data_IF_440934541712
#
_entry.id   IF_440934541712
#
_cell.length_a   1.000
_cell.length_b   1.000
_cell.length_c   1.000
_cell.angle_alpha   90.00
_cell.angle_beta   90.00
_cell.angle_gamma   90.00
#
_symmetry.space_group_name_H-M   'P 1'
#
loop_
_entity.id
_entity.type
_entity.pdbx_description
1 polymer ?
#
# COMPACT_ATOMS: atom_id res chain seq x y z
N UNK A 1 2.88 -3.69 15.21
CA UNK A 1 3.64 -2.54 14.94
C UNK A 1 4.76 -2.85 13.64
N UNK A 2 4.44 -1.77 13.09
CA UNK A 2 4.83 -2.13 11.65
C UNK A 2 6.40 -1.26 10.57
N UNK A 3 7.11 -1.95 9.95
CA UNK A 3 7.91 -1.72 9.02
C UNK A 3 7.21 -1.61 7.51
N UNK A 4 6.74 -0.53 6.99
CA UNK A 4 5.93 -0.42 5.76
C UNK A 4 7.29 -0.61 4.38
N UNK A 5 7.01 -1.05 3.52
CA UNK A 5 8.05 -1.28 2.38
C UNK A 5 7.33 -0.84 1.45
N UNK A 6 7.10 0.09 0.89
CA UNK A 6 6.23 0.44 -0.85
C UNK A 6 6.87 0.05 -2.22
N UNK A 7 6.44 -0.25 -3.33
CA UNK A 7 7.17 -0.66 -4.21
C UNK A 7 6.55 -0.61 -5.15
N UNK A 8 6.78 0.44 -5.98
CA UNK A 8 5.65 0.90 -7.24
C UNK A 8 6.52 -0.05 -8.22
N UNK A 9 5.98 -0.65 -9.04
CA UNK A 9 6.60 -1.49 -10.27
C UNK A 9 5.55 -1.66 -11.72
N UNK A 10 6.10 -0.94 -12.71
CA UNK A 10 5.42 -0.87 -14.38
C UNK A 10 5.22 -2.00 -15.16
N UNK A 11 4.77 -3.10 -14.51
CA UNK A 11 4.95 -4.60 -15.21
C UNK A 11 3.46 -5.05 -15.13
N UNK A 12 2.75 -5.40 -16.52
CA UNK A 12 1.61 -6.81 -16.52
C UNK A 12 1.48 -8.18 -15.87
N UNK A 13 0.91 -8.60 -14.56
CA UNK A 13 1.30 -9.87 -14.58
C UNK A 13 -0.03 -10.17 -14.02
N UNK A 14 -0.66 -11.40 -14.72
CA UNK A 14 -1.82 -12.14 -14.53
C UNK A 14 -2.54 -12.06 -12.92
N UNK A 15 -3.87 -12.14 -12.74
CA UNK A 15 -4.36 -11.94 -11.38
C UNK A 15 -4.62 -13.31 -11.40
N UNK A 16 -4.59 -13.57 -9.78
CA UNK A 16 -4.61 -14.47 -8.90
C UNK A 16 -4.56 -14.40 -7.09
N UNK A 17 -5.69 -14.53 -6.85
CA UNK A 17 -6.13 -14.60 -5.61
C UNK A 17 -5.82 -13.84 -4.39
N UNK A 18 -6.96 -12.57 -3.78
CA UNK A 18 -7.51 -12.05 -2.98
C UNK A 18 -8.66 -12.83 -2.08
N UNK A 19 -7.80 -13.09 -0.91
CA UNK A 19 -8.67 -13.85 0.26
C UNK A 19 -9.36 -13.23 1.43
N UNK A 20 -10.29 -12.41 0.97
CA UNK A 20 -11.23 -11.65 1.92
C UNK A 20 -11.56 -12.62 3.16
N UNK A 21 -11.05 -13.05 4.09
CA UNK A 21 -11.25 -13.65 5.21
C UNK A 21 -10.69 -14.11 6.46
N UNK A 22 -9.21 -13.15 6.97
CA UNK A 22 -9.02 -13.60 7.78
C UNK A 22 -9.00 -13.03 8.70
N UNK A 23 -9.69 -13.24 10.22
CA UNK A 23 -10.01 -12.43 11.46
C UNK A 23 -8.09 -12.00 12.09
N UNK A 24 -7.42 -10.48 12.57
CA UNK A 24 -6.39 -10.52 12.83
C UNK A 24 -5.80 -11.09 14.12
N UNK A 25 -4.88 -11.96 13.06
CA UNK A 25 -4.19 -13.18 14.02
C UNK A 25 -3.05 -11.81 14.92
N UNK A 26 -2.98 -12.64 16.35
CA UNK A 26 -2.20 -11.56 17.04
C UNK A 26 -0.74 -11.59 16.38
N UNK A 27 -0.72 -9.99 16.63
CA UNK A 27 0.48 -9.63 14.98
C UNK A 27 1.84 -10.82 15.86
N UNK A 28 2.39 -11.53 15.29
CA UNK A 28 3.97 -11.95 15.58
C UNK A 28 4.70 -11.48 14.86
N UNK A 29 5.80 -10.63 15.98
CA UNK A 29 6.89 -9.96 15.28
C UNK A 29 7.68 -11.12 14.63
N UNK A 30 7.89 -10.08 12.88
CA UNK A 30 8.55 -10.88 12.30
C UNK A 30 7.88 -11.38 10.88
N UNK A 31 6.39 -11.60 11.54
CA UNK A 31 5.13 -12.07 10.29
C UNK A 31 4.94 -10.30 9.01
N UNK A 32 4.90 -10.92 7.89
CA UNK A 32 5.02 -9.87 7.01
C UNK A 32 3.95 -9.99 6.36
N UNK A 33 2.99 -8.90 5.95
CA UNK A 33 1.48 -9.17 4.79
C UNK A 33 2.19 -8.37 3.54
N UNK A 34 1.64 -9.01 2.52
CA UNK A 34 1.91 -8.06 1.44
C UNK A 34 0.54 -7.69 0.47
N UNK A 35 0.20 -6.63 0.18
CA UNK A 35 -0.82 -6.21 -0.43
C UNK A 35 -0.67 -5.56 -1.75
N UNK A 36 -1.69 -5.83 -2.45
CA UNK A 36 -1.49 -4.75 -3.95
C UNK A 36 -2.75 -3.54 -4.23
N UNK A 37 -2.44 -2.87 -4.21
CA UNK A 37 -3.82 -1.57 -4.19
C UNK A 37 -3.83 -0.94 -5.85
N UNK A 38 -4.47 -1.54 -6.36
CA UNK A 38 -4.98 -0.64 -7.87
C UNK A 38 -4.82 0.81 -8.35
N UNK A 39 -4.88 0.93 -9.06
CA UNK A 39 -4.83 2.32 -9.55
C UNK A 39 -6.36 2.58 -9.81
N UNK A 40 -6.62 3.93 -9.95
CA UNK A 40 -8.07 3.78 -9.77
C UNK A 40 -8.26 4.90 -11.26
N UNK A 41 -9.78 5.53 -11.52
CA UNK A 41 -9.78 6.74 -12.34
C UNK A 41 -11.19 7.26 -11.32
N UNK A 42 -10.90 8.32 -11.43
CA UNK A 42 -12.12 9.18 -10.49
C UNK A 42 -13.28 10.14 -11.60
N UNK A 43 -14.50 10.19 -10.67
CA UNK A 43 -15.36 11.47 -11.88
C UNK A 43 -15.96 10.83 -12.87
N UNK A 44 -15.55 10.49 -13.62
CA UNK A 44 -16.41 9.51 -14.51
C UNK A 44 -17.29 10.57 -15.24
N UNK A 45 -17.09 11.40 -15.77
CA UNK A 45 -18.03 12.82 -16.16
C UNK A 45 -19.32 13.39 -14.88
N UNK A 46 -19.45 13.36 -15.05
CA UNK A 46 -20.52 14.43 -14.67
C UNK A 46 -20.80 13.39 -12.65
N UNK A 47 -19.91 12.52 -12.76
CA UNK A 47 -19.98 11.80 -11.40
C UNK A 47 -18.77 12.60 -10.24
N UNK A 48 -18.70 13.90 -10.42
CA UNK A 48 -17.36 14.49 -9.37
C UNK A 48 -17.93 14.06 -8.14
N UNK A 49 -16.62 14.05 -7.89
CA UNK A 49 -16.47 13.43 -6.13
C UNK A 49 -17.52 12.15 -5.80
N UNK A 50 -17.98 11.32 -6.94
CA UNK A 50 -19.46 10.08 -6.65
C UNK A 50 -18.75 9.18 -6.98
N UNK A 51 -17.95 9.19 -8.33
CA UNK A 51 -17.75 7.87 -9.61
C UNK A 51 -15.94 7.86 -9.15
N UNK A 52 -15.95 6.12 -9.04
CA UNK A 52 -14.62 5.56 -8.51
C UNK A 52 -14.70 4.05 -9.76
N UNK A 53 -13.49 3.75 -10.22
CA UNK A 53 -13.56 2.56 -11.14
C UNK A 53 -12.26 2.27 -10.77
N UNK A 54 -11.36 1.27 -9.95
CA UNK A 54 -10.53 0.38 -9.83
C UNK A 54 -10.10 -0.47 -11.33
N UNK A 55 -8.24 0.10 -12.15
CA UNK A 55 -8.16 -0.30 -13.07
C UNK A 55 -7.26 -1.70 -12.96
N UNK A 56 -7.55 -2.78 -13.76
CA UNK A 56 -6.81 -4.21 -13.33
C UNK A 56 -5.50 -4.17 -14.24
N UNK A 57 -4.33 -2.42 -14.30
CA UNK A 57 -3.30 -2.50 -15.22
C UNK A 57 -2.04 -2.02 -14.25
N UNK A 58 -2.19 -1.00 -13.61
CA UNK A 58 -1.27 -0.61 -12.67
C UNK A 58 -1.80 -0.36 -10.87
N UNK A 59 -0.81 -1.20 -10.14
CA UNK A 59 -0.75 -1.18 -9.22
C UNK A 59 0.34 -1.26 -8.15
N UNK A 60 0.13 -0.25 -7.03
CA UNK A 60 1.02 0.14 -5.93
C UNK A 60 1.13 -1.24 -5.10
N UNK A 61 2.31 -1.97 -4.55
CA UNK A 61 2.49 -2.89 -3.46
C UNK A 61 3.03 -2.43 -2.72
N UNK A 62 2.37 -2.87 -1.33
CA UNK A 62 2.82 -2.86 0.03
C UNK A 62 2.83 -3.81 0.69
N UNK A 63 4.46 -4.18 1.90
CA UNK A 63 4.37 -4.98 2.59
C UNK A 63 5.02 -4.60 3.35
N UNK A 64 4.13 -5.24 4.84
CA UNK A 64 3.93 -4.51 5.72
C UNK A 64 4.76 -5.77 6.77
N UNK A 65 5.24 -5.31 8.12
CA UNK A 65 6.29 -6.45 8.55
C UNK A 65 6.08 -5.82 10.01
N UNK A 66 5.76 -6.50 10.91
CA UNK A 66 5.73 -6.62 12.60
C UNK A 66 7.60 -6.50 13.15
N UNK A 67 7.61 -5.56 13.79
CA UNK A 67 8.82 -5.02 14.50
C UNK A 67 8.98 -4.95 16.09
N UNK A 68 9.90 -4.93 16.51
CA UNK A 68 9.96 -4.90 18.13
C UNK A 68 10.18 -3.45 18.45
N UNK A 69 10.12 -2.54 17.58
CA UNK A 69 9.89 -1.03 18.14
C UNK A 69 8.94 -0.18 18.21
N UNK A 70 8.60 -0.22 18.42
CA UNK A 70 7.59 1.86 18.47
C UNK A 70 7.91 2.68 17.36
N UNK A 71 8.71 2.67 16.32
CA UNK A 71 8.94 3.37 15.39
C UNK A 71 8.10 2.65 14.02
N UNK A 72 7.41 3.37 13.43
CA UNK A 72 7.20 2.60 11.81
C UNK A 72 8.07 3.80 10.99
N UNK A 73 9.12 2.65 10.20
CA UNK A 73 9.85 3.11 9.14
C UNK A 73 9.39 2.93 7.70
N UNK A 74 9.56 3.85 6.91
CA UNK A 74 9.15 3.94 5.31
C UNK A 74 10.00 3.80 4.41
N UNK A 75 9.80 2.33 3.70
CA UNK A 75 10.76 2.38 2.91
C UNK A 75 10.17 2.57 1.51
N UNK A 76 10.47 3.01 0.03
CA UNK A 76 9.48 3.28 -0.74
C UNK A 76 11.01 3.23 -2.02
N UNK A 77 10.19 2.06 -2.72
CA UNK A 77 11.10 1.96 -4.07
C UNK A 77 10.35 1.84 -5.21
N UNK A 78 11.08 1.92 -6.32
CA UNK A 78 10.48 2.60 -7.88
C UNK A 78 11.20 3.90 -8.26
N UNK A 79 10.51 4.35 -9.68
CA UNK A 79 11.19 4.93 -10.55
C UNK A 79 10.99 6.32 -9.52
N UNK A 80 9.84 6.80 -8.84
CA UNK A 80 9.84 7.82 -8.42
C UNK A 80 9.87 7.87 -6.69
N UNK A 81 10.70 6.91 -6.65
CA UNK A 81 10.61 6.70 -5.09
C UNK A 81 11.43 8.06 -4.04
N UNK A 82 12.10 8.91 -4.86
CA UNK A 82 13.33 9.75 -4.09
C UNK A 82 12.47 11.14 -3.99
N UNK A 83 10.95 10.63 -4.68
CA UNK A 83 9.81 12.08 -4.32
C UNK A 83 8.84 11.63 -2.98
N UNK A 84 8.80 10.30 -2.90
CA UNK A 84 7.73 10.33 -1.58
C UNK A 84 8.63 10.33 -0.45
N UNK A 85 8.11 11.47 0.93
CA UNK A 85 8.77 11.50 1.95
C UNK A 85 8.84 10.47 2.92
N UNK A 86 10.19 10.12 3.88
CA UNK A 86 10.21 9.23 4.61
C UNK A 86 10.14 9.50 5.98
N UNK A 87 9.75 10.20 6.32
CA UNK A 87 9.25 10.39 7.50
C UNK A 87 7.81 10.18 7.70
N UNK A 88 7.45 9.31 8.83
CA UNK A 88 6.21 9.06 8.56
C UNK A 88 4.83 9.60 8.88
N UNK A 89 5.48 11.25 9.39
CA UNK A 89 4.60 12.36 10.10
C UNK A 89 4.58 13.24 8.51
N UNK A 90 5.08 12.80 7.65
CA UNK A 90 4.80 13.45 6.16
C UNK A 90 4.48 12.76 5.10
N UNK A 91 4.42 11.35 5.66
CA UNK A 91 4.01 10.40 4.17
C UNK A 91 2.78 9.84 4.29
N UNK A 92 1.61 9.73 3.71
CA UNK A 92 0.37 9.13 3.65
C UNK A 92 0.12 7.35 4.61
N UNK A 93 1.31 6.83 4.50
CA UNK A 93 1.55 5.74 4.99
C UNK A 93 1.98 5.49 6.62
N UNK A 94 2.05 7.00 7.24
CA UNK A 94 2.63 7.10 8.07
C UNK A 94 1.32 7.04 9.07
N UNK A 95 1.67 7.30 10.76
CA UNK A 95 0.14 7.07 11.79
C UNK A 95 -0.65 8.35 11.17
N UNK A 96 -2.41 8.18 11.35
CA UNK A 96 -2.78 8.85 10.93
C UNK A 96 -2.62 10.60 11.93
N UNK A 97 -3.19 11.68 11.30
CA UNK A 97 -2.80 12.45 11.54
C UNK A 97 -3.60 12.80 13.04
#
# INVERSE_FOLDING_TARGET
MAEIEVWVRDQLLSSEELNLGQEPRSMIPGEAVRVEASCSTANLGAGFDVFGLALNKHADRVQVRTTNTRVVRIKALGPCSRELPRAPNKNSAGPPA
#
